data_IF_792113277197
#
_entry.id   IF_792113277197
#
_cell.length_a   1.000
_cell.length_b   1.000
_cell.length_c   1.000
_cell.angle_alpha   90.00
_cell.angle_beta   90.00
_cell.angle_gamma   90.00
#
_symmetry.space_group_name_H-M   'P 1'
#
loop_
_entity.id
_entity.type
_entity.pdbx_description
1 polymer ?
#
# COMPACT_ATOMS: atom_id res chain seq x y z
N UNK A 1 -18.82 0.55 19.18
CA UNK A 1 -18.34 1.79 19.72
C UNK A 1 -17.31 2.73 18.49
N UNK A 2 -18.66 3.92 18.56
CA UNK A 2 -18.21 4.87 17.51
C UNK A 2 -16.92 5.63 17.69
N UNK A 3 -16.01 6.11 17.12
CA UNK A 3 -15.39 6.82 17.09
C UNK A 3 -13.59 6.94 17.58
N UNK A 4 -13.33 5.99 16.64
CA UNK A 4 -11.82 5.61 16.33
C UNK A 4 -11.42 5.47 14.73
N UNK A 5 -12.36 5.94 13.50
CA UNK A 5 -12.11 4.97 12.56
C UNK A 5 -12.49 6.25 11.21
N UNK A 6 -12.80 7.46 11.61
CA UNK A 6 -13.34 8.58 10.61
C UNK A 6 -12.80 10.09 10.42
N UNK A 7 -11.45 9.47 11.53
CA UNK A 7 -10.68 11.00 11.89
C UNK A 7 -9.74 11.27 10.65
N UNK A 8 -9.54 10.20 10.23
CA UNK A 8 -8.02 9.83 9.26
C UNK A 8 -8.25 9.64 7.64
N UNK A 9 -9.51 10.06 6.58
CA UNK A 9 -9.95 9.66 5.59
C UNK A 9 -9.63 10.80 4.91
N UNK A 10 -9.63 12.35 5.05
CA UNK A 10 -8.87 13.68 4.64
C UNK A 10 -7.49 13.96 4.14
N UNK A 11 -6.58 13.86 4.75
CA UNK A 11 -5.23 13.76 5.07
C UNK A 11 -4.63 13.29 6.31
N UNK A 12 -4.56 12.06 5.70
CA UNK A 12 -4.49 10.64 6.08
C UNK A 12 -3.45 9.68 6.36
N UNK A 13 -2.22 10.24 5.39
CA UNK A 13 -1.22 9.79 5.10
C UNK A 13 -0.26 11.09 5.28
N UNK A 14 1.17 11.13 5.93
CA UNK A 14 1.77 11.92 5.88
C UNK A 14 2.82 12.15 5.11
N UNK A 15 3.86 13.09 4.65
CA UNK A 15 3.84 12.88 3.24
C UNK A 15 5.30 12.05 3.09
N UNK A 16 6.00 11.68 4.45
CA UNK A 16 6.66 10.46 4.84
C UNK A 16 6.10 9.07 4.79
N UNK A 17 4.77 8.84 4.40
CA UNK A 17 3.96 7.84 4.49
C UNK A 17 3.42 7.78 3.05
N UNK A 18 3.43 8.62 2.15
CA UNK A 18 3.12 8.64 1.03
C UNK A 18 4.78 8.78 -0.01
N UNK A 19 5.59 8.63 0.54
CA UNK A 19 7.28 8.26 -0.04
C UNK A 19 7.20 6.75 0.53
N UNK A 20 6.98 6.35 1.30
CA UNK A 20 7.25 4.78 2.05
C UNK A 20 6.75 4.15 0.72
N UNK A 21 4.79 4.29 0.78
CA UNK A 21 4.43 3.90 -0.18
C UNK A 21 4.58 3.69 -1.65
N UNK A 22 5.07 4.81 -1.88
CA UNK A 22 5.93 5.10 -3.30
C UNK A 22 7.08 4.67 -3.65
N UNK A 23 7.80 4.13 -2.80
CA UNK A 23 9.19 3.87 -2.89
C UNK A 23 8.45 2.02 -3.02
N UNK A 24 7.66 1.41 -2.26
CA UNK A 24 7.44 -0.01 -2.69
C UNK A 24 6.72 0.12 -3.82
N UNK A 25 6.13 0.69 -3.86
CA UNK A 25 5.04 1.15 -5.74
C UNK A 25 6.31 0.51 -6.64
N UNK A 26 6.92 1.66 -6.36
CA UNK A 26 7.84 1.61 -7.35
C UNK A 26 9.42 0.01 -7.43
N UNK A 27 9.16 -0.28 -6.24
CA UNK A 27 10.10 -1.44 -6.74
C UNK A 27 9.37 -2.94 -6.63
N UNK A 28 7.34 -2.40 -6.80
CA UNK A 28 6.68 -3.94 -6.99
C UNK A 28 6.50 -3.66 -8.68
N UNK A 29 6.67 -2.21 -9.03
CA UNK A 29 5.98 -2.42 -10.47
C UNK A 29 7.05 -2.81 -11.72
N UNK A 30 6.72 -3.50 -12.59
CA UNK A 30 7.42 -3.67 -13.75
C UNK A 30 7.70 -3.10 -14.98
N UNK A 31 8.14 -2.83 -15.65
CA UNK A 31 8.05 -2.02 -16.67
C UNK A 31 7.12 -3.17 -17.80
N UNK A 32 6.50 -2.57 -18.55
CA UNK A 32 5.49 -3.07 -19.23
C UNK A 32 4.41 -3.51 -18.80
N UNK A 33 3.57 -3.34 -17.51
CA UNK A 33 2.79 -4.12 -17.26
C UNK A 33 1.63 -3.01 -17.06
N UNK A 34 0.15 -3.70 -17.39
CA UNK A 34 -1.10 -3.44 -17.90
C UNK A 34 -1.12 -2.14 -16.40
N UNK A 35 -2.11 -0.97 -16.81
CA UNK A 35 -2.68 -0.29 -15.48
C UNK A 35 -3.48 -0.89 -14.73
N UNK A 36 -4.15 -2.20 -14.92
CA UNK A 36 -5.24 -2.80 -14.04
C UNK A 36 -3.61 -3.20 -12.77
N UNK A 37 -2.85 -4.14 -13.50
CA UNK A 37 -1.91 -4.53 -12.78
C UNK A 37 -1.31 -4.14 -12.33
N UNK A 38 -1.02 -2.60 -11.98
CA UNK A 38 -0.10 -2.05 -11.54
C UNK A 38 -1.76 -1.02 -10.74
N UNK A 39 -2.81 -0.97 -10.39
CA UNK A 39 -4.08 -0.57 -9.91
C UNK A 39 -3.56 -1.68 -8.62
N UNK A 40 -3.69 -3.01 -9.18
CA UNK A 40 -3.77 -4.23 -7.57
C UNK A 40 -2.88 -4.43 -6.81
N UNK A 41 -1.45 -3.72 -7.75
CA UNK A 41 -0.08 -3.79 -6.71
C UNK A 41 -0.83 -2.67 -5.75
N UNK A 42 -0.81 -1.58 -5.95
CA UNK A 42 -0.89 -0.80 -5.10
C UNK A 42 -2.64 -0.72 -4.38
N UNK A 43 -3.08 -1.19 -4.51
CA UNK A 43 -4.79 -1.62 -3.51
C UNK A 43 -3.65 -2.20 -2.50
N UNK A 44 -2.75 -3.46 -3.14
CA UNK A 44 -2.14 -4.39 -1.96
C UNK A 44 -1.63 -3.78 -0.99
N UNK A 45 -0.52 -2.88 -1.27
CA UNK A 45 0.44 -1.95 -0.92
C UNK A 45 -0.40 -1.09 0.08
N UNK A 46 -1.52 -0.53 0.49
CA UNK A 46 -2.08 0.08 0.96
C UNK A 46 -3.02 -0.78 1.60
N UNK A 47 -3.92 -2.11 1.36
CA UNK A 47 -4.23 -2.99 2.42
C UNK A 47 -3.20 -3.78 3.56
N UNK A 48 -1.95 -3.97 2.94
CA UNK A 48 -0.97 -4.24 3.84
C UNK A 48 -0.66 -3.47 5.04
N UNK A 49 -0.09 -1.93 4.23
CA UNK A 49 -0.29 -0.82 5.58
C UNK A 49 -1.35 -0.64 6.58
N UNK A 50 -2.71 -0.20 5.89
CA UNK A 50 -3.86 -0.41 6.83
C UNK A 50 -4.11 -1.23 7.35
N UNK A 51 -3.29 -2.31 7.53
CA UNK A 51 -3.25 -4.05 8.44
C UNK A 51 -2.01 -3.81 9.50
N UNK A 52 -1.95 -2.22 9.22
CA UNK A 52 -0.39 -1.96 10.30
C UNK A 52 0.65 -2.36 9.89
N UNK A 53 1.10 -2.60 8.29
CA UNK A 53 2.73 -3.23 8.08
C UNK A 53 2.90 -1.53 7.76
N UNK A 54 4.03 -1.20 8.53
CA UNK A 54 4.75 -0.10 8.11
C UNK A 54 6.33 -0.41 7.13
N UNK A 55 6.74 -1.56 7.60
CA UNK A 55 8.40 -2.09 7.47
C UNK A 55 8.05 -2.21 5.79
N UNK A 56 8.69 -1.05 5.41
CA UNK A 56 9.11 -1.47 3.57
C UNK A 56 9.45 -2.73 3.06
N UNK A 57 10.38 -3.12 3.80
CA UNK A 57 10.84 -4.65 3.38
C UNK A 57 9.69 -5.86 3.18
N UNK A 58 8.77 -5.61 4.55
CA UNK A 58 7.85 -6.24 4.74
C UNK A 58 6.42 -5.93 3.88
N UNK A 59 6.25 -4.55 3.61
CA UNK A 59 5.04 -4.35 2.47
C UNK A 59 5.74 -4.34 1.17
N UNK A 60 7.05 -4.90 0.96
CA UNK A 60 7.52 -5.05 -0.36
C UNK A 60 6.79 -6.55 -0.39
N UNK A 61 7.64 -7.53 0.18
CA UNK A 61 7.35 -9.02 0.26
C UNK A 61 5.59 -9.15 0.10
N UNK A 62 4.76 -8.95 1.28
CA UNK A 62 3.55 -8.96 1.45
C UNK A 62 2.86 -8.54 0.01
N UNK A 63 3.06 -7.51 -0.65
CA UNK A 63 2.47 -6.83 -1.65
C UNK A 63 2.38 -7.61 -2.84
N UNK A 64 3.75 -8.29 -3.19
CA UNK A 64 3.99 -9.38 -3.89
C UNK A 64 3.63 -10.21 -4.40
N UNK A 65 2.77 -11.08 -3.11
CA UNK A 65 2.11 -11.49 -3.42
C UNK A 65 0.46 -11.61 -3.65
N UNK A 66 -0.36 -11.88 -4.14
CA UNK A 66 -1.85 -11.68 -3.87
C UNK A 66 -2.59 -11.78 -3.11
N UNK A 67 -3.30 -10.64 -2.70
CA UNK A 67 -4.10 -11.11 -1.38
C UNK A 67 -5.39 -12.21 -1.90
N UNK A 68 -4.77 -13.55 -0.99
CA UNK A 68 -5.53 -14.47 -0.75
C UNK A 68 -5.07 -16.15 -1.93
N UNK A 69 -5.12 -17.01 -1.15
CA UNK A 69 -5.31 -18.15 -1.53
C UNK A 69 -6.99 -18.39 -1.58
#
# INVERSE_FOLDING_TARGET
MPIRRKATEAGVLQPSELELLGRVFEQLKRDGQSPEARDAIASRIIANYMAGVVDEAELVSLSRQPLGR
#
